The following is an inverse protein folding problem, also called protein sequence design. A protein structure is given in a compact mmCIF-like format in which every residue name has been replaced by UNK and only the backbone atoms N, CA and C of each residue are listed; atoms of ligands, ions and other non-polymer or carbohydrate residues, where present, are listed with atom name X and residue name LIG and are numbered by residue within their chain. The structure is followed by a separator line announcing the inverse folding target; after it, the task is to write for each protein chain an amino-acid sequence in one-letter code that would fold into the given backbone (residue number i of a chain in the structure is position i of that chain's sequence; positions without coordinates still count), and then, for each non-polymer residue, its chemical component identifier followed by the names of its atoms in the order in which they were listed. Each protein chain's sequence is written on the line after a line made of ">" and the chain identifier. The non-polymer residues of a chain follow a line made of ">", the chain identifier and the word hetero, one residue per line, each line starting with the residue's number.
data_IF_731047269508
#
_entry.id   IF_731047269508
#
_cell.length_a   1.000
_cell.length_b   1.000
_cell.length_c   1.000
_cell.angle_alpha   90.00
_cell.angle_beta   90.00
_cell.angle_gamma   90.00
#
_symmetry.space_group_name_H-M   'P 1'
#
loop_
_entity.id
_entity.type
_entity.pdbx_description
1 polymer ?
#
# COMPACT_ATOMS: atom_id res chain seq x y z
N UNK A 1 -20.33 9.24 6.86
CA UNK A 1 -20.57 8.12 7.10
C UNK A 1 -21.57 6.74 6.74
N UNK A 2 -20.75 5.86 5.30
CA UNK A 2 -21.49 5.39 5.21
C UNK A 2 -21.12 3.62 6.06
N UNK A 3 -22.25 2.93 6.85
CA UNK A 3 -22.15 1.74 7.61
C UNK A 3 -21.91 0.65 6.45
N UNK A 4 -20.90 0.03 6.85
CA UNK A 4 -20.47 -0.79 5.79
C UNK A 4 -21.68 -2.28 5.83
N UNK A 5 -21.85 -2.61 4.52
CA UNK A 5 -23.29 -3.14 4.14
C UNK A 5 -22.58 -4.65 4.01
N UNK A 6 -22.66 -5.40 5.37
CA UNK A 6 -22.37 -6.75 5.41
C UNK A 6 -23.98 -7.36 5.37
N UNK A 7 -24.03 -8.54 4.02
CA UNK A 7 -25.29 -8.85 3.64
C UNK A 7 -25.49 -9.74 4.85
N UNK A 8 -26.98 -10.32 5.16
CA UNK A 8 -27.18 -11.10 6.56
C UNK A 8 -26.20 -12.24 6.13
N UNK A 9 -26.10 -13.17 7.30
CA UNK A 9 -25.02 -14.36 7.53
C UNK A 9 -25.56 -15.90 6.61
N UNK A 10 -26.71 -15.53 6.67
CA UNK A 10 -27.60 -16.79 5.58
C UNK A 10 -27.64 -17.10 4.48
N UNK A 11 -27.23 -15.54 3.40
CA UNK A 11 -27.40 -15.41 1.98
C UNK A 11 -25.73 -15.82 1.91
N UNK A 12 -25.96 -16.32 -0.27
CA UNK A 12 -24.24 -16.52 -0.52
C UNK A 12 -23.31 -15.57 -0.04
N UNK A 13 -23.95 -14.16 -0.66
CA UNK A 13 -23.20 -12.78 -0.99
C UNK A 13 -22.20 -12.89 0.91
N UNK A 14 -23.26 -13.18 1.85
CA UNK A 14 -23.11 -13.00 3.22
C UNK A 14 -21.89 -13.42 3.72
N UNK A 15 -21.98 -15.05 3.00
CA UNK A 15 -21.07 -15.76 3.27
C UNK A 15 -19.83 -15.49 2.90
N UNK A 16 -19.76 -15.03 1.66
CA UNK A 16 -18.22 -14.89 1.19
C UNK A 16 -17.73 -13.57 1.80
N UNK A 17 -18.56 -12.42 2.01
CA UNK A 17 -18.62 -11.03 2.29
C UNK A 17 -17.62 -11.52 4.07
N UNK A 18 -17.37 -12.35 4.42
CA UNK A 18 -17.32 -13.38 5.60
C UNK A 18 -16.13 -14.37 5.49
N UNK A 19 -15.90 -14.49 4.63
CA UNK A 19 -14.44 -15.61 4.39
C UNK A 19 -14.82 -16.68 5.02
N UNK A 20 -15.73 -17.26 5.38
CA UNK A 20 -16.07 -18.44 5.96
C UNK A 20 -15.96 -19.76 4.52
N UNK A 21 -14.92 -20.72 5.38
CA UNK A 21 -14.22 -21.36 3.85
C UNK A 21 -15.92 -22.08 3.31
N UNK A 22 -16.78 -22.40 4.07
CA UNK A 22 -18.24 -22.93 3.67
C UNK A 22 -18.80 -21.81 2.37
N UNK A 23 -18.68 -20.63 2.55
CA UNK A 23 -19.13 -19.50 1.31
C UNK A 23 -18.45 -19.97 -0.45
N UNK A 24 -17.28 -20.83 -0.18
CA UNK A 24 -16.91 -21.55 -1.21
C UNK A 24 -17.74 -22.85 -1.62
N UNK A 25 -17.82 -23.50 -0.97
CA UNK A 25 -18.60 -24.64 -1.00
C UNK A 25 -20.61 -24.17 -1.45
N UNK A 26 -20.56 -23.11 -0.67
CA UNK A 26 -22.31 -22.77 -0.65
C UNK A 26 -21.74 -21.95 -2.91
N UNK A 27 -20.94 -21.15 -2.79
CA UNK A 27 -21.05 -20.31 -4.03
C UNK A 27 -20.93 -21.56 -5.54
N UNK A 28 -20.27 -22.74 -5.20
CA UNK A 28 -20.06 -23.71 -6.18
C UNK A 28 -21.13 -24.34 -6.63
N UNK A 29 -22.02 -24.74 -5.26
CA UNK A 29 -23.27 -25.39 -5.29
C UNK A 29 -24.56 -24.65 -5.49
N UNK A 30 -24.25 -22.63 -6.01
CA UNK A 30 -25.51 -22.43 -6.67
C UNK A 30 -25.58 -21.77 -8.11
N UNK A 31 -26.37 -21.63 -8.73
CA UNK A 31 -26.30 -21.21 -9.84
C UNK A 31 -24.96 -19.90 -10.25
N UNK A 32 -24.40 -21.04 -11.78
CA UNK A 32 -22.59 -20.38 -11.26
C UNK A 32 -23.14 -18.41 -11.47
N UNK A 33 -24.27 -17.74 -12.44
CA UNK A 33 -24.51 -16.38 -11.77
C UNK A 33 -24.80 -15.65 -11.27
N UNK A 34 -25.28 -16.64 -10.49
CA UNK A 34 -25.96 -15.71 -8.83
C UNK A 34 -24.33 -15.95 -7.95
N UNK A 35 -23.44 -17.17 -7.83
CA UNK A 35 -21.96 -17.06 -7.47
C UNK A 35 -21.41 -16.03 -7.96
N UNK A 36 -21.48 -15.59 -9.23
CA UNK A 36 -20.28 -14.95 -9.75
C UNK A 36 -20.65 -13.68 -8.87
N UNK A 37 -22.30 -12.96 -9.70
CA UNK A 37 -22.67 -11.86 -9.00
C UNK A 37 -22.39 -11.55 -7.72
N UNK A 38 -22.48 -12.30 -6.71
CA UNK A 38 -22.06 -12.03 -4.92
C UNK A 38 -20.60 -12.12 -5.24
N UNK A 39 -19.51 -12.95 -6.24
CA UNK A 39 -18.36 -12.47 -6.12
C UNK A 39 -17.60 -11.14 -6.47
N UNK A 40 -18.47 -10.92 -7.50
CA UNK A 40 -18.43 -9.72 -8.07
C UNK A 40 -18.32 -8.10 -6.98
N UNK A 41 -19.80 -8.44 -6.31
CA UNK A 41 -20.12 -7.49 -5.28
C UNK A 41 -18.61 -7.41 -4.07
N UNK A 42 -18.49 -8.76 -3.53
CA UNK A 42 -17.08 -8.98 -2.41
C UNK A 42 -16.10 -8.00 -3.17
N UNK A 43 -15.27 -8.02 -4.61
CA UNK A 43 -14.47 -7.66 -4.72
C UNK A 43 -14.78 -6.09 -5.06
N UNK A 44 -15.91 -5.93 -6.06
CA UNK A 44 -15.89 -4.60 -6.20
C UNK A 44 -16.39 -3.17 -4.96
N UNK A 45 -16.39 -3.92 -4.49
CA UNK A 45 -16.79 -3.27 -2.89
C UNK A 45 -16.83 -4.08 -1.62
N UNK A 46 -15.88 -4.06 -1.07
CA UNK A 46 -15.20 -4.03 -0.32
C UNK A 46 -15.76 -3.51 1.45
N UNK A 47 -16.81 -4.21 2.22
CA UNK A 47 -16.96 -3.21 3.22
C UNK A 47 -15.82 -3.12 4.22
N UNK A 48 -14.99 -3.89 3.94
CA UNK A 48 -14.26 -4.50 5.36
C UNK A 48 -13.43 -2.14 5.55
N UNK A 49 -13.60 -2.40 6.79
CA UNK A 49 -12.70 -1.14 7.14
C UNK A 49 -10.87 -1.26 7.27
N UNK A 50 -10.77 -2.54 7.40
CA UNK A 50 -9.56 -3.24 8.28
C UNK A 50 -9.18 -3.98 6.71
N UNK A 51 -9.57 -3.80 6.00
CA UNK A 51 -9.30 -4.34 4.22
C UNK A 51 -7.28 -5.06 4.46
N UNK A 52 -7.04 -4.21 4.93
CA UNK A 52 -5.28 -4.41 5.10
C UNK A 52 -4.89 -5.19 5.92
N UNK A 53 -5.59 -6.19 6.65
CA UNK A 53 -5.70 -6.54 7.85
C UNK A 53 -5.73 -8.58 7.46
N UNK A 54 -6.38 -8.16 6.30
CA UNK A 54 -6.98 -10.00 5.85
C UNK A 54 -7.02 -9.79 4.92
N UNK A 55 -5.80 -10.35 4.26
CA UNK A 55 -5.80 -10.68 2.50
C UNK A 55 -7.24 -11.80 1.86
N UNK A 56 -8.31 -11.28 1.29
CA UNK A 56 -8.95 -12.25 0.87
C UNK A 56 -8.77 -12.07 -0.63
N UNK A 57 -7.88 -11.46 -1.43
CA UNK A 57 -8.13 -11.87 -3.06
C UNK A 57 -7.61 -12.96 -3.40
N UNK A 58 -6.62 -13.42 -2.57
CA UNK A 58 -6.16 -14.90 -2.93
C UNK A 58 -7.70 -15.77 -3.17
N UNK A 59 -8.43 -15.84 -2.02
CA UNK A 59 -9.72 -16.55 -1.92
C UNK A 59 -10.37 -16.36 -2.89
N UNK A 60 -10.71 -14.86 -2.98
CA UNK A 60 -11.71 -14.70 -4.64
C UNK A 60 -11.20 -14.75 -5.48
N UNK A 61 -9.83 -14.81 -5.95
CA UNK A 61 -9.26 -15.20 -7.07
C UNK A 61 -9.18 -17.14 -7.65
N UNK A 62 -9.32 -17.28 -6.33
CA UNK A 62 -9.50 -19.36 -6.79
C UNK A 62 -10.81 -19.49 -6.99
N UNK A 63 -11.71 -18.57 -6.39
CA UNK A 63 -13.07 -18.84 -6.71
C UNK A 63 -13.75 -17.93 -7.99
N UNK A 64 -12.76 -17.00 -8.30
CA UNK A 64 -13.06 -16.74 -10.49
C UNK A 64 -12.27 -17.88 -10.98
N UNK A 65 -11.68 -18.73 -10.87
CA UNK A 65 -11.02 -19.80 -11.47
C UNK A 65 -12.39 -21.12 -11.52
N UNK A 66 -12.27 -21.71 -10.15
CA UNK A 66 -13.80 -22.59 -9.87
C UNK A 66 -14.90 -22.47 -10.48
N UNK A 67 -15.02 -21.18 -10.48
CA UNK A 67 -16.76 -20.72 -11.22
C UNK A 67 -16.69 -20.03 -12.64
N UNK A 68 -14.91 -20.27 -13.53
CA UNK A 68 -14.77 -20.39 -14.75
C UNK A 68 -15.01 -18.22 -14.71
N UNK A 69 -14.84 -17.23 -14.05
CA UNK A 69 -15.43 -16.26 -13.94
C UNK A 69 -14.91 -15.36 -14.76
N UNK A 70 -14.96 -14.15 -15.85
CA UNK A 70 -14.33 -13.44 -16.53
C UNK A 70 -13.53 -12.11 -15.60
N UNK A 71 -13.04 -11.44 -16.35
CA UNK A 71 -12.22 -10.22 -15.42
C UNK A 71 -13.15 -8.74 -16.26
N UNK A 72 -14.55 -9.22 -16.69
CA UNK A 72 -15.19 -8.02 -17.39
C UNK A 72 -15.75 -6.96 -16.54
N UNK A 73 -16.63 -7.36 -15.44
CA UNK A 73 -16.87 -6.55 -14.38
C UNK A 73 -15.47 -5.97 -13.46
N UNK A 74 -14.67 -6.45 -13.46
CA UNK A 74 -13.54 -5.80 -12.65
C UNK A 74 -12.93 -4.53 -13.51
N UNK A 75 -12.68 -5.11 -14.89
CA UNK A 75 -12.27 -4.05 -15.94
C UNK A 75 -13.11 -2.69 -16.01
N UNK A 76 -14.84 -3.21 -16.39
CA UNK A 76 -15.89 -1.77 -15.55
C UNK A 76 -15.38 -0.92 -14.73
N UNK A 77 -15.27 -1.45 -13.56
CA UNK A 77 -14.78 -1.01 -12.32
C UNK A 77 -14.02 -0.29 -12.21
N UNK A 78 -13.01 -0.57 -12.43
CA UNK A 78 -11.69 -0.14 -13.00
C UNK A 78 -11.62 1.02 -13.80
N UNK A 79 -12.61 1.35 -14.20
CA UNK A 79 -12.58 2.10 -15.85
C UNK A 79 -13.09 2.99 -15.38
N UNK A 80 -14.16 3.46 -13.97
CA UNK A 80 -15.12 4.28 -13.39
C UNK A 80 -14.57 5.37 -13.27
N UNK A 81 -14.98 6.28 -13.98
CA UNK A 81 -14.71 7.99 -13.70
C UNK A 81 -14.69 8.58 -12.12
N UNK A 82 -15.63 7.67 -11.71
CA UNK A 82 -15.32 8.08 -9.70
C UNK A 82 -14.25 7.84 -9.97
N UNK A 83 -13.46 6.61 -9.94
CA UNK A 83 -11.64 6.25 -10.15
C UNK A 83 -10.70 7.64 -9.51
N UNK A 84 -11.12 8.77 -10.88
CA UNK A 84 -10.15 9.94 -10.78
C UNK A 84 -11.09 10.52 -9.05
N UNK A 85 -11.88 10.71 -8.70
CA UNK A 85 -12.38 11.51 -7.88
C UNK A 85 -12.53 11.17 -6.30
N UNK A 86 -12.52 9.68 -5.78
CA UNK A 86 -11.85 8.94 -5.20
C UNK A 86 -10.87 8.09 -5.57
N UNK A 87 -9.80 8.97 -4.78
CA UNK A 87 -8.56 8.37 -4.55
C UNK A 87 -7.73 6.77 -3.99
N UNK A 88 -9.37 6.76 -2.79
CA UNK A 88 -8.71 5.98 -1.52
C UNK A 88 -8.36 4.33 -2.34
N UNK A 89 -6.99 3.89 -1.65
CA UNK A 89 -6.85 2.64 -2.00
C UNK A 89 -7.80 1.27 -1.84
N UNK A 90 -8.99 1.76 -1.05
CA UNK A 90 -10.13 0.64 -0.66
C UNK A 90 -11.05 0.36 -1.87
N UNK A 91 -11.03 1.55 -2.85
CA UNK A 91 -12.05 1.45 -3.54
C UNK A 91 -11.87 0.48 -5.24
N UNK A 92 -10.17 0.38 -5.12
CA UNK A 92 -9.79 -0.43 -6.29
C UNK A 92 -8.84 -1.70 -5.27
N UNK A 93 -8.00 -1.34 -4.96
CA UNK A 93 -7.07 -2.08 -4.17
C UNK A 93 -7.36 -3.61 -3.93
N UNK A 94 -8.61 -4.41 -3.61
CA UNK A 94 -8.72 -5.38 -3.70
C UNK A 94 -8.65 -6.24 -4.76
N UNK A 95 -9.21 -5.18 -6.06
CA UNK A 95 -10.08 -5.84 -7.56
C UNK A 95 -8.34 -5.81 -7.48
N UNK A 96 -7.28 -5.01 -7.99
CA UNK A 96 -5.93 -5.20 -8.74
C UNK A 96 -5.70 -6.54 -7.90
N UNK A 97 -5.49 -6.88 -6.65
CA UNK A 97 -4.61 -7.89 -5.61
C UNK A 97 -5.65 -9.12 -6.63
N UNK A 98 -6.94 -9.08 -6.62
CA UNK A 98 -7.36 -10.69 -7.12
C UNK A 98 -6.94 -10.81 -8.44
N UNK A 99 -6.81 -9.43 -9.10
CA UNK A 99 -6.16 -9.19 -10.58
C UNK A 99 -4.85 -10.10 -10.62
N UNK A 100 -4.12 -9.82 -9.76
CA UNK A 100 -2.75 -9.95 -9.84
C UNK A 100 -2.19 -11.79 -9.30
N UNK A 101 -3.58 -12.28 -8.33
CA UNK A 101 -3.56 -13.60 -8.09
C UNK A 101 -3.49 -14.53 -9.26
N UNK A 102 -5.00 -13.85 -9.91
CA UNK A 102 -5.24 -14.50 -11.42
C UNK A 102 -4.17 -14.33 -12.19
N UNK A 103 -2.87 -13.38 -12.56
CA UNK A 103 -2.17 -13.33 -13.14
C UNK A 103 -1.22 -14.32 -12.48
N UNK A 104 -0.78 -14.64 -11.49
CA UNK A 104 -0.27 -15.75 -11.14
C UNK A 104 -0.29 -17.04 -11.08
N UNK A 105 -1.75 -17.65 -11.24
CA UNK A 105 -2.44 -18.67 -11.96
C UNK A 105 -2.61 -18.66 -13.67
N UNK A 106 -1.91 -18.18 -14.54
CA UNK A 106 -1.63 -18.33 -15.65
C UNK A 106 -2.60 -17.54 -16.55
N UNK A 107 -3.43 -16.54 -16.13
CA UNK A 107 -4.89 -15.63 -16.61
C UNK A 107 -3.85 -14.49 -17.34
N UNK A 108 -3.82 -14.64 -18.55
CA UNK A 108 -3.25 -13.67 -19.27
C UNK A 108 -4.31 -12.36 -19.80
N UNK A 109 -5.60 -12.77 -19.51
CA UNK A 109 -6.12 -11.42 -19.59
C UNK A 109 -6.12 -10.75 -18.30
N UNK A 110 -6.16 -11.19 -17.26
CA UNK A 110 -5.90 -9.88 -16.15
C UNK A 110 -4.70 -9.89 -16.04
N UNK A 111 -3.64 -10.29 -16.18
CA UNK A 111 -2.32 -9.60 -16.49
C UNK A 111 -2.08 -8.66 -17.41
N UNK A 112 -3.28 -8.50 -18.85
CA UNK A 112 -3.08 -7.61 -19.46
C UNK A 112 -3.71 -6.46 -19.07
N UNK A 113 -4.93 -6.65 -18.25
CA UNK A 113 -5.42 -5.81 -17.66
C UNK A 113 -4.98 -4.55 -16.40
N UNK A 114 -4.66 -5.27 -15.89
CA UNK A 114 -3.04 -5.02 -15.01
C UNK A 114 -2.25 -3.87 -15.61
N UNK A 115 -1.79 -4.83 -16.81
CA UNK A 115 -0.61 -3.44 -17.36
C UNK A 115 -1.41 -2.49 -17.95
N UNK A 116 -2.63 -2.40 -18.22
CA UNK A 116 -3.59 -1.59 -18.71
C UNK A 116 -3.54 -0.34 -17.96
N UNK A 117 -4.17 -1.23 -16.71
CA UNK A 117 -4.47 -0.23 -15.91
C UNK A 117 -2.74 0.56 -14.89
N UNK A 118 -2.01 -0.12 -14.73
CA UNK A 118 -0.70 0.21 -14.14
C UNK A 118 -0.51 1.41 -15.22
N UNK A 119 -0.65 1.73 -16.45
CA UNK A 119 -0.28 2.64 -17.36
C UNK A 119 -1.25 3.83 -17.39
N UNK A 120 -2.32 3.95 -16.49
CA UNK A 120 -3.29 5.12 -17.20
C UNK A 120 -4.51 4.86 -15.85
N UNK A 121 -4.56 3.91 -14.66
CA UNK A 121 -5.14 4.09 -13.78
C UNK A 121 -5.06 4.93 -12.78
N UNK A 122 -5.75 5.46 -11.93
CA UNK A 122 -5.47 6.42 -10.62
C UNK A 122 -4.97 5.40 -9.49
N UNK A 123 -4.94 4.29 -9.43
CA UNK A 123 -3.60 3.77 -8.33
C UNK A 123 -3.00 2.68 -9.01
N UNK A 124 -2.10 3.39 -9.74
CA UNK A 124 -1.41 2.71 -10.97
C UNK A 124 -0.30 2.14 -9.94
N UNK A 125 0.77 2.68 -8.81
CA UNK A 125 1.66 2.16 -8.03
C UNK A 125 0.78 0.96 -7.09
N UNK A 126 -0.71 0.45 -6.77
CA UNK A 126 -0.75 -0.49 -6.56
C UNK A 126 -0.26 -1.44 -7.79
N UNK A 127 -1.06 -1.48 -8.73
CA UNK A 127 -1.07 -1.85 -10.30
C UNK A 127 0.34 -2.80 -10.25
N UNK A 128 1.21 -1.58 -10.68
CA UNK A 128 2.66 -1.88 -10.24
C UNK A 128 3.44 -2.16 -9.51
N UNK A 129 3.22 -2.74 -7.84
CA UNK A 129 3.00 -3.59 -7.33
C UNK A 129 2.86 -5.39 -7.59
N UNK A 130 1.80 -5.17 -7.60
CA UNK A 130 0.62 -6.37 -8.23
C UNK A 130 1.77 -7.18 -9.45
N UNK A 131 2.53 -6.03 -10.53
CA UNK A 131 3.12 -6.42 -11.34
C UNK A 131 4.77 -6.69 -11.19
N UNK A 132 4.92 -6.72 -10.30
CA UNK A 132 6.06 -6.38 -9.82
C UNK A 132 6.88 -7.44 -9.31
N UNK A 133 5.67 -8.04 -8.77
CA UNK A 133 5.41 -9.87 -8.32
C UNK A 133 5.59 -10.87 -9.15
N UNK A 134 5.09 -10.73 -10.83
CA UNK A 134 4.09 -11.86 -11.23
C UNK A 134 4.76 -11.68 -12.91
N UNK A 135 4.74 -10.27 -13.33
CA UNK A 135 5.42 -9.96 -14.67
C UNK A 135 6.90 -9.98 -14.60
N UNK A 136 6.85 -9.96 -16.27
CA UNK A 136 8.08 -10.10 -17.02
C UNK A 136 9.06 -9.21 -16.76
N UNK A 137 10.25 -9.47 -16.83
CA UNK A 137 11.31 -8.08 -16.77
C UNK A 137 10.58 -6.91 -18.34
N UNK A 138 10.42 -7.60 -19.40
CA UNK A 138 9.86 -6.88 -20.46
C UNK A 138 8.37 -6.39 -20.84
N UNK A 139 7.72 -6.87 -20.23
CA UNK A 139 6.14 -6.36 -19.51
C UNK A 139 6.44 -4.89 -18.56
N UNK A 140 7.07 -4.97 -17.63
CA UNK A 140 7.22 -4.31 -16.68
C UNK A 140 8.22 -3.30 -17.12
N UNK A 141 9.64 -3.57 -18.26
CA UNK A 141 10.20 -2.19 -19.35
C UNK A 141 9.43 -1.29 -19.96
N UNK A 142 8.12 -1.96 -20.68
CA UNK A 142 7.11 -1.48 -21.22
C UNK A 142 6.21 -0.85 -20.44
N UNK A 143 6.40 -0.50 -18.55
CA UNK A 143 5.63 0.48 -18.43
C UNK A 143 6.28 1.52 -17.97
N UNK A 144 7.83 1.96 -18.20
CA UNK A 144 8.55 2.62 -17.86
C UNK A 144 7.93 4.40 -18.16
N UNK A 145 7.79 4.42 -19.06
CA UNK A 145 7.43 5.36 -20.36
C UNK A 145 5.91 6.29 -19.38
N UNK A 146 5.40 5.24 -19.60
CA UNK A 146 3.54 5.83 -18.95
C UNK A 146 3.83 6.01 -17.54
N UNK A 147 4.30 5.43 -16.97
CA UNK A 147 5.03 5.83 -15.76
C UNK A 147 5.60 6.76 -14.93
N UNK A 148 6.84 7.12 -16.07
CA UNK A 148 7.63 8.06 -15.92
C UNK A 148 6.44 10.00 -16.21
N UNK A 149 5.73 9.65 -17.32
CA UNK A 149 4.55 10.76 -17.86
C UNK A 149 4.02 11.17 -16.91
N UNK A 150 3.72 10.41 -16.26
CA UNK A 150 2.94 11.28 -14.85
C UNK A 150 3.89 12.43 -13.97
N UNK A 151 5.18 12.56 -14.12
CA UNK A 151 6.13 13.27 -13.29
C UNK A 151 6.23 14.15 -14.32
N UNK A 152 6.26 15.50 -14.21
CA UNK A 152 6.74 16.31 -15.28
C UNK A 152 8.19 16.70 -15.11
N UNK A 153 9.03 17.05 -15.84
CA UNK A 153 10.37 17.27 -16.22
C UNK A 153 10.31 18.59 -15.61
N UNK A 154 10.21 18.92 -14.25
CA UNK A 154 10.34 19.83 -13.06
C UNK A 154 11.00 20.05 -11.81
N UNK A 155 11.31 20.90 -10.93
CA UNK A 155 11.93 20.43 -9.63
C UNK A 155 10.64 19.66 -9.10
N UNK A 156 9.18 20.31 -9.32
CA UNK A 156 8.26 19.23 -8.53
C UNK A 156 8.29 18.02 -9.15
N UNK A 157 7.95 17.72 -10.18
CA UNK A 157 7.54 16.18 -10.49
C UNK A 157 9.15 15.69 -10.09
N UNK A 158 10.36 16.05 -10.22
CA UNK A 158 11.31 15.50 -9.76
C UNK A 158 11.09 14.91 -8.78
N UNK A 159 10.80 15.86 -7.45
CA UNK A 159 10.88 15.34 -6.32
C UNK A 159 9.80 14.56 -6.09
N UNK A 160 8.58 14.59 -6.73
CA UNK A 160 7.46 13.46 -6.85
C UNK A 160 7.76 11.95 -7.22
N UNK A 161 8.58 12.27 -7.78
CA UNK A 161 9.32 10.91 -8.79
C UNK A 161 10.34 10.58 -7.53
N UNK A 162 10.99 11.44 -6.97
CA UNK A 162 11.97 10.53 -5.87
C UNK A 162 11.37 10.25 -4.75
N UNK A 163 10.41 10.63 -4.34
CA UNK A 163 9.54 10.35 -3.54
C UNK A 163 8.46 9.33 -3.48
N UNK A 164 8.16 8.70 -4.73
CA UNK A 164 7.42 7.53 -5.11
C UNK A 164 8.27 5.97 -5.47
N UNK A 165 9.71 6.57 -5.52
CA UNK A 165 10.56 5.50 -5.91
C UNK A 165 11.28 5.12 -4.82
N UNK A 166 11.26 5.79 -3.60
CA UNK A 166 11.80 5.78 -2.41
C UNK A 166 10.80 5.45 -1.59
N UNK A 167 9.63 5.44 -1.71
CA UNK A 167 8.35 4.94 -0.57
C UNK A 167 7.92 3.77 -1.31
N UNK A 168 8.20 3.33 -2.90
CA UNK A 168 7.80 2.31 -3.23
C UNK A 168 7.51 1.10 -2.46
N UNK A 169 6.40 -0.25 -2.73
CA UNK A 169 6.63 -1.25 -2.09
C UNK A 169 7.17 -2.50 -2.63
N UNK A 170 7.21 -2.10 -3.90
CA UNK A 170 8.20 -3.27 -4.90
C UNK A 170 9.46 -2.70 -5.48
N UNK A 171 10.40 -2.47 -5.14
CA UNK A 171 11.51 -2.26 -5.70
C UNK A 171 12.31 -2.69 -7.11
N UNK A 172 11.66 -3.77 -7.23
CA UNK A 172 11.77 -4.24 -8.84
C UNK A 172 11.71 -3.25 -10.01
N UNK A 173 10.62 -2.95 -10.50
CA UNK A 173 10.55 -2.47 -11.84
C UNK A 173 11.24 -0.67 -11.68
N UNK A 174 11.72 -0.30 -10.92
CA UNK A 174 12.76 1.03 -10.46
C UNK A 174 14.10 0.42 -10.91
N UNK A 175 14.34 -0.50 -9.87
CA UNK A 175 15.82 -1.19 -10.31
C UNK A 175 15.90 -1.34 -11.93
N UNK A 176 14.79 -2.21 -12.50
CA UNK A 176 14.89 -2.33 -14.11
C UNK A 176 14.73 -1.48 -14.88
N UNK A 177 14.22 -0.33 -14.42
CA UNK A 177 14.20 1.07 -15.68
C UNK A 177 15.48 1.64 -15.00
N UNK A 178 15.97 1.91 -13.70
CA UNK A 178 17.35 2.76 -13.65
C UNK A 178 18.63 1.37 -14.27
N UNK A 179 18.35 0.89 -14.88
CA UNK A 179 19.10 0.04 -15.62
C UNK A 179 18.54 0.11 -17.30
N UNK A 180 17.99 0.72 -17.41
CA UNK A 180 17.57 1.30 -18.79
C UNK A 180 18.37 2.18 -19.61
N UNK A 181 18.52 1.75 -20.85
CA UNK A 181 19.68 2.61 -21.89
C UNK A 181 19.37 3.93 -22.05
N UNK A 182 18.03 3.99 -22.23
CA UNK A 182 17.10 5.19 -22.69
C UNK A 182 17.53 6.41 -21.34
N UNK A 183 18.12 7.69 -21.83
CA UNK A 183 18.42 8.52 -20.83
C UNK A 183 16.75 8.80 -20.18
N UNK A 184 15.99 9.16 -21.20
CA UNK A 184 14.70 9.33 -20.69
C UNK A 184 13.79 8.24 -19.50
N UNK A 185 14.77 7.53 -19.13
CA UNK A 185 14.04 6.31 -18.41
C UNK A 185 15.29 6.19 -17.49
N UNK A 186 16.42 5.43 -17.33
CA UNK A 186 17.41 5.05 -16.62
C UNK A 186 18.11 6.01 -16.14
N UNK A 187 18.71 7.21 -16.68
CA UNK A 187 19.33 8.71 -15.77
C UNK A 187 17.96 9.06 -15.08
N UNK A 188 17.08 9.25 -15.47
CA UNK A 188 15.66 9.60 -14.76
C UNK A 188 15.31 9.22 -13.34
N UNK A 189 15.42 8.07 -13.59
CA UNK A 189 15.10 6.70 -12.50
C UNK A 189 16.38 7.07 -11.47
N UNK A 190 17.39 6.99 -12.12
CA UNK A 190 18.78 6.70 -11.26
C UNK A 190 19.00 8.56 -10.20
N UNK A 191 18.74 9.68 -10.85
CA UNK A 191 18.34 10.75 -10.09
C UNK A 191 17.89 10.77 -9.02
N UNK A 192 16.45 10.09 -9.44
CA UNK A 192 15.38 10.12 -8.52
C UNK A 192 15.60 8.88 -6.89
N UNK A 193 16.42 8.19 -7.40
CA UNK A 193 16.94 7.19 -6.22
C UNK A 193 18.18 8.04 -5.16
N UNK A 194 18.73 8.55 -6.54
CA UNK A 194 19.86 9.14 -5.49
C UNK A 194 19.10 10.41 -4.82
N UNK A 195 18.28 11.45 -4.90
CA UNK A 195 17.74 12.12 -4.51
C UNK A 195 16.79 11.58 -3.12
N UNK A 196 16.21 11.00 -3.19
CA UNK A 196 15.41 10.21 -2.57
C UNK A 196 16.28 9.61 -1.13
N UNK A 197 17.49 9.07 -1.34
CA UNK A 197 18.89 8.81 -0.76
C UNK A 197 19.33 10.02 0.13
N UNK A 198 19.76 11.11 -0.52
CA UNK A 198 20.20 12.31 -0.10
C UNK A 198 18.94 12.91 0.79
N UNK A 199 17.90 13.19 0.41
CA UNK A 199 16.94 13.39 1.62
C UNK A 199 16.75 12.74 2.65
N UNK A 200 16.75 11.32 2.59
CA UNK A 200 16.67 10.61 4.33
C UNK A 200 18.21 10.71 4.54
N UNK A 201 19.35 11.08 4.37
CA UNK A 201 20.68 11.53 4.87
C UNK A 201 20.91 12.77 5.27
N UNK A 202 20.14 13.62 4.58
CA UNK A 202 20.09 15.20 5.17
C UNK A 202 19.08 15.54 6.17
N UNK A 203 18.00 14.43 6.31
CA UNK A 203 17.16 14.57 7.55
C UNK A 203 17.53 13.84 8.62
N UNK A 204 18.77 13.36 7.86
CA UNK A 204 19.77 12.41 9.75
C UNK A 204 20.75 13.30 10.07
N UNK A 205 21.04 13.99 9.30
CA UNK A 205 22.37 15.09 9.26
C UNK A 205 21.65 16.46 9.90
N UNK A 206 20.21 17.27 9.47
CA UNK A 206 19.52 18.22 9.98
C UNK A 206 18.31 17.85 10.72
N UNK A 207 18.33 16.99 11.67
CA UNK A 207 16.27 16.64 12.44
C UNK A 207 16.23 17.96 12.40
N UNK A 208 14.98 18.31 12.29
CA UNK A 208 13.89 19.43 11.88
C UNK A 208 13.16 19.91 13.12
N UNK A 209 13.74 19.30 14.60
CA UNK A 209 13.56 19.23 16.28
C UNK A 209 14.66 19.26 16.84
N UNK A 210 14.08 20.42 17.91
CA UNK A 210 14.46 20.39 19.56
C UNK A 210 14.69 19.05 19.88
N UNK A 211 16.54 18.74 20.17
CA UNK A 211 16.90 17.20 20.18
C UNK A 211 16.60 17.83 21.51
N UNK A 212 16.48 16.55 22.37
CA UNK A 212 17.12 16.71 23.65
C UNK A 212 18.52 17.11 24.27
N UNK A 213 18.45 17.72 25.47
CA UNK A 213 20.12 17.82 25.56
C UNK A 213 20.85 16.32 25.95
N UNK A 214 21.76 16.04 26.42
CA UNK A 214 22.72 14.20 26.45
C UNK A 214 22.62 14.01 28.28
N UNK A 215 21.36 14.16 28.46
CA UNK A 215 21.01 13.77 30.11
C UNK A 215 19.30 13.21 30.01
N UNK A 216 19.23 12.08 30.48
CA UNK A 216 18.26 12.05 31.00
C UNK A 216 16.81 12.93 31.16
N UNK A 217 17.27 13.46 32.68
CA UNK A 217 16.24 14.81 32.73
C UNK A 217 16.47 15.60 31.67
N UNK A 218 16.95 15.52 30.29
CA UNK A 218 16.72 16.71 29.24
C UNK A 218 15.88 15.85 28.41
N UNK A 219 15.71 14.50 27.89
CA UNK A 219 14.87 13.55 27.38
C UNK A 219 13.52 14.20 28.23
N UNK A 220 13.46 13.68 29.17
CA UNK A 220 11.95 13.79 30.03
C UNK A 220 11.65 15.48 29.85
N UNK A 221 12.41 16.26 29.74
CA UNK A 221 11.48 18.03 29.81
C UNK A 221 11.45 17.82 28.54
N UNK A 222 12.00 17.40 27.37
CA UNK A 222 11.80 17.35 25.81
C UNK A 222 10.41 16.68 25.44
N UNK A 223 10.16 15.13 26.31
CA UNK A 223 9.41 14.55 25.82
C UNK A 223 7.89 15.17 26.41
N UNK A 224 7.89 16.08 27.43
CA UNK A 224 6.84 16.79 28.18
C UNK A 224 6.42 18.08 27.56
N UNK A 225 7.13 18.83 27.23
CA UNK A 225 7.02 19.52 26.22
C UNK A 225 6.75 19.34 24.89
N UNK A 226 6.44 18.28 24.55
CA UNK A 226 6.21 17.35 23.24
C UNK A 226 4.43 17.61 23.54
N UNK A 227 4.58 16.42 25.01
CA UNK A 227 3.30 16.29 25.43
C UNK A 227 2.31 17.64 25.29
N UNK A 228 2.74 18.54 25.80
CA UNK A 228 2.28 20.18 26.07
C UNK A 228 2.12 20.81 24.85
N UNK A 229 2.33 20.67 24.17
CA UNK A 229 2.12 20.91 22.40
C UNK A 229 0.97 20.05 21.34
N UNK A 230 0.79 19.40 22.32
CA UNK A 230 -0.33 18.06 21.66
C UNK A 230 0.67 17.11 20.50
N UNK A 231 2.36 16.63 20.62
CA UNK A 231 3.05 15.85 20.13
C UNK A 231 3.01 14.40 21.08
N UNK A 232 2.82 13.53 20.59
CA UNK A 232 3.35 11.96 21.71
C UNK A 232 4.63 11.50 21.03
N UNK A 233 5.55 12.02 22.05
CA UNK A 233 7.07 11.62 21.82
C UNK A 233 7.43 10.85 22.49
N UNK A 234 6.94 9.56 23.06
CA UNK A 234 7.41 8.49 23.90
C UNK A 234 8.23 7.73 23.27
N UNK A 235 8.03 7.04 22.18
CA UNK A 235 8.72 6.15 21.31
C UNK A 235 10.22 7.06 20.99
N UNK A 236 10.18 8.23 20.09
CA UNK A 236 11.31 9.47 20.34
C UNK A 236 12.09 9.20 21.98
N UNK A 237 11.25 9.28 22.69
CA UNK A 237 12.09 10.00 23.99
C UNK A 237 12.77 8.46 24.52
N UNK A 238 12.15 7.27 24.03
CA UNK A 238 12.52 6.14 24.47
C UNK A 238 13.67 5.53 24.07
N UNK A 239 14.12 6.02 22.84
CA UNK A 239 15.61 5.71 21.78
C UNK A 239 16.55 6.72 22.34
N UNK A 240 15.85 8.11 23.12
CA UNK A 240 16.95 8.59 23.11
C UNK A 240 17.44 8.40 24.85
N UNK A 241 16.84 7.51 25.75
CA UNK A 241 16.93 7.42 26.97
C UNK A 241 17.92 6.19 26.85
N UNK A 242 17.52 5.34 26.03
CA UNK A 242 18.66 3.92 25.34
C UNK A 242 20.27 4.27 25.20
N UNK A 243 19.78 5.64 24.78
CA UNK A 243 21.53 5.93 24.42
C UNK A 243 22.31 7.08 25.79
N UNK A 244 21.17 7.65 26.67
CA UNK A 244 22.21 8.25 27.27
C UNK A 244 21.94 8.04 28.86
N UNK A 245 21.00 6.60 28.89
CA UNK A 245 21.23 6.55 30.11
C UNK A 245 22.04 5.68 30.82
N UNK A 246 22.32 5.40 31.92
CA UNK A 246 23.51 4.59 32.56
C UNK A 246 22.56 3.84 33.85
N UNK A 247 23.29 2.88 34.35
CA UNK A 247 22.96 2.33 35.33
C UNK A 247 21.83 3.51 36.79
N UNK A 248 22.76 4.48 36.80
CA UNK A 248 22.36 5.46 37.71
C UNK A 248 21.21 6.16 37.78
N UNK A 249 21.15 5.86 36.87
CA UNK A 249 19.75 6.63 36.19
C UNK A 249 18.36 5.85 36.20
N UNK A 250 18.34 4.70 36.66
CA UNK A 250 17.17 3.41 37.07
C UNK A 250 16.71 4.50 37.62
N UNK A 251 16.36 4.66 38.87
CA UNK A 251 15.47 4.97 40.05
C UNK A 251 14.81 6.35 39.25
N UNK A 252 15.65 7.14 38.74
CA UNK A 252 14.63 8.42 38.08
C UNK A 252 13.92 7.56 36.64
N UNK A 253 14.16 7.34 36.16
CA UNK A 253 13.08 6.21 34.84
C UNK A 253 12.43 5.74 35.24
N UNK A 254 12.58 4.82 36.27
CA UNK A 254 11.25 3.77 36.58
C UNK A 254 10.31 4.85 37.56
N UNK A 255 10.88 6.22 38.45
CA UNK A 255 10.16 6.98 39.18
C UNK A 255 9.11 7.81 37.55
N UNK A 256 9.52 7.84 37.12
CA UNK A 256 9.34 9.22 35.90
C UNK A 256 8.09 8.77 34.99
N UNK A 257 7.98 6.64 34.81
CA UNK A 257 6.99 6.10 34.42
C UNK A 257 6.23 5.45 35.88
N UNK A 258 6.20 5.47 36.92
CA UNK A 258 5.16 5.58 37.38
C UNK A 258 4.36 6.72 37.95
N UNK A 259 5.34 8.07 37.93
CA UNK A 259 4.46 9.42 38.02
C UNK A 259 4.13 10.07 36.97
N UNK A 260 4.29 9.62 35.20
CA UNK A 260 4.16 10.19 34.83
C UNK A 260 2.40 9.99 33.95
N UNK A 261 1.98 11.06 33.46
CA UNK A 261 0.11 10.75 32.67
C UNK A 261 0.46 9.76 31.92
N UNK A 262 -0.65 8.99 32.01
CA UNK A 262 -1.71 8.22 31.00
C UNK A 262 -1.36 8.91 29.83
#
# INVERSE_FOLDING_TARGET
>A
MFDPFIAPSGTLLGLLQRGRGDGTLHALAAPRSEALAALHHCVLSDPRHDWQVENRSLYYARLYLDLDGGVEEIERHLTDPEDHLDTEDSRTGLALSVLGHLASYGRGDALALLRRYAATGSNWAWALDELALRDDDAGLRSLAEPVLARFPDDPEGRAELAATVRDAYEPRPWRLWADDPREAVGARVRAASEQGSFDRWQRQMRPGGPRPGWSVQAVFDWARQGLERGSVLHVPAARCLAAVAGPENRAEIVEAARSGPD
#
